data_IF_530178726790
#
_entry.id   IF_530178726790
#
_cell.length_a   1.000
_cell.length_b   1.000
_cell.length_c   1.000
_cell.angle_alpha   90.00
_cell.angle_beta   90.00
_cell.angle_gamma   90.00
#
_symmetry.space_group_name_H-M   'P 1'
#
loop_
_entity.id
_entity.type
_entity.pdbx_description
1 polymer ?
#
# COMPACT_ATOMS: atom_id res chain seq x y z
N UNK A 1 29.21 -31.86 5.73
CA UNK A 1 30.40 -31.57 5.93
C UNK A 1 31.42 -30.35 5.44
N UNK A 2 31.84 -29.77 5.93
CA UNK A 2 32.66 -28.21 5.63
C UNK A 2 33.48 -28.25 4.30
N UNK A 3 33.14 -27.05 3.49
CA UNK A 3 33.84 -26.26 3.25
C UNK A 3 33.62 -25.01 2.08
N UNK A 4 32.97 -23.65 2.19
CA UNK A 4 33.80 -22.77 3.01
C UNK A 4 34.61 -22.18 1.97
N UNK A 5 34.37 -20.44 1.02
CA UNK A 5 35.39 -19.31 1.10
C UNK A 5 35.61 -19.61 -0.01
N UNK A 6 35.60 -17.96 -0.82
CA UNK A 6 36.38 -17.22 -1.12
C UNK A 6 35.43 -15.96 -1.51
N UNK A 7 35.35 -14.68 -0.61
CA UNK A 7 35.46 -13.74 -0.73
C UNK A 7 35.98 -12.86 -1.59
N UNK A 8 36.38 -11.66 -3.02
CA UNK A 8 37.16 -11.21 -3.26
C UNK A 8 36.25 -9.74 -3.20
N UNK A 9 37.04 -8.68 -2.65
CA UNK A 9 36.28 -7.57 -2.20
C UNK A 9 37.13 -6.41 -3.30
N UNK A 10 36.32 -5.84 -3.91
CA UNK A 10 37.29 -4.56 -5.05
C UNK A 10 35.88 -3.08 -4.59
N UNK A 11 37.28 -2.63 -3.51
CA UNK A 11 36.54 -1.11 -3.21
C UNK A 11 37.21 0.33 -4.32
N UNK A 12 35.44 0.48 -5.26
CA UNK A 12 36.37 1.92 -5.81
C UNK A 12 35.84 3.30 -5.40
N UNK A 13 36.18 4.07 -5.11
CA UNK A 13 36.30 5.43 -4.78
C UNK A 13 35.62 6.44 -5.87
N UNK A 14 34.97 6.90 -6.18
CA UNK A 14 34.19 8.09 -7.16
C UNK A 14 33.16 8.69 -6.31
N UNK A 15 33.88 10.11 -5.66
CA UNK A 15 33.52 11.44 -5.55
C UNK A 15 33.52 12.23 -6.80
N UNK A 16 31.88 12.32 -6.95
CA UNK A 16 31.87 13.87 -8.39
C UNK A 16 31.19 14.82 -7.57
N UNK A 17 31.82 15.87 -6.88
CA UNK A 17 30.86 16.73 -6.94
C UNK A 17 30.96 17.88 -7.91
N UNK A 18 29.72 18.21 -8.11
CA UNK A 18 29.04 19.36 -9.84
C UNK A 18 28.38 20.61 -9.16
N UNK A 19 28.88 21.82 -8.88
CA UNK A 19 27.92 22.78 -8.41
C UNK A 19 27.30 23.62 -9.35
N UNK A 20 26.64 24.48 -9.77
CA UNK A 20 26.77 25.24 -10.16
C UNK A 20 24.48 25.37 -11.42
N UNK A 21 24.28 26.27 -11.03
CA UNK A 21 23.97 27.85 -10.97
C UNK A 21 22.57 28.16 -11.02
N UNK A 22 22.15 28.88 -10.04
CA UNK A 22 20.91 29.54 -9.99
C UNK A 22 20.96 30.99 -11.69
N UNK A 23 20.24 31.33 -11.70
CA UNK A 23 19.42 32.83 -12.26
C UNK A 23 18.11 31.83 -12.44
N UNK A 24 16.95 33.52 -12.23
CA UNK A 24 17.03 34.77 -11.86
C UNK A 24 16.70 35.50 -13.14
N UNK A 25 15.63 35.39 -14.07
CA UNK A 25 14.77 36.86 -14.57
C UNK A 25 13.08 36.65 -14.68
N UNK A 26 13.28 37.91 -13.56
CA UNK A 26 11.80 38.25 -14.11
C UNK A 26 11.40 39.38 -14.81
N UNK A 27 9.96 39.73 -15.31
CA UNK A 27 9.66 40.82 -15.73
C UNK A 27 7.97 40.71 -15.87
N UNK A 28 7.31 41.39 -15.47
CA UNK A 28 6.13 41.87 -15.96
C UNK A 28 4.86 42.10 -16.06
N UNK A 29 3.88 42.26 -15.05
CA UNK A 29 2.40 42.73 -15.30
C UNK A 29 2.80 44.32 -16.16
N UNK A 30 1.32 44.92 -16.67
CA UNK A 30 0.25 44.58 -16.41
C UNK A 30 -0.96 45.25 -17.75
N UNK A 31 -1.81 45.07 -17.21
CA UNK A 31 -3.25 46.04 -18.09
C UNK A 31 -4.34 44.49 -18.31
N UNK A 32 -5.28 45.08 -17.37
CA UNK A 32 -6.54 46.28 -17.42
C UNK A 32 -7.68 46.15 -19.19
N UNK A 33 -8.59 45.66 -18.97
CA UNK A 33 -9.30 45.59 -19.28
C UNK A 33 -11.06 45.54 -19.51
N UNK A 34 -12.16 46.23 -18.36
CA UNK A 34 -13.36 46.39 -18.11
C UNK A 34 -13.83 46.36 -19.57
N UNK A 35 -15.53 45.42 -19.74
CA UNK A 35 -16.43 46.49 -19.85
C UNK A 35 -17.87 45.94 -19.21
N UNK A 36 -18.44 47.23 -18.73
CA UNK A 36 -19.75 46.93 -17.72
C UNK A 36 -21.04 46.08 -18.79
N UNK A 37 -21.55 45.33 -18.13
CA UNK A 37 -23.23 45.34 -18.37
C UNK A 37 -24.37 44.71 -17.76
N UNK A 38 -25.26 45.32 -17.02
CA UNK A 38 -26.48 45.61 -16.38
C UNK A 38 -27.22 44.32 -15.70
N UNK A 39 -27.49 44.10 -14.46
CA UNK A 39 -28.69 43.72 -13.71
C UNK A 39 -29.93 43.91 -14.55
N UNK A 40 -30.92 42.93 -14.51
CA UNK A 40 -31.33 42.17 -13.67
C UNK A 40 -32.40 40.88 -13.43
N UNK A 41 -32.23 40.15 -12.94
CA UNK A 41 -32.99 38.91 -12.71
C UNK A 41 -33.03 37.98 -11.72
N UNK A 42 -34.32 38.31 -10.96
CA UNK A 42 -34.81 37.83 -9.50
C UNK A 42 -34.81 36.59 -10.15
N UNK A 43 -34.18 35.25 -9.61
CA UNK A 43 -34.86 33.97 -8.85
C UNK A 43 -34.71 33.96 -7.51
N UNK A 44 -35.45 33.51 -6.35
CA UNK A 44 -35.38 32.56 -5.54
C UNK A 44 -34.85 31.49 -6.26
N UNK A 45 -34.49 30.56 -5.59
CA UNK A 45 -34.18 29.28 -5.64
C UNK A 45 -32.84 28.97 -3.72
N UNK A 46 -33.47 28.09 -2.93
CA UNK A 46 -33.18 27.63 -1.98
C UNK A 46 -31.26 26.82 -2.01
N UNK A 47 -30.50 27.79 -1.28
CA UNK A 47 -29.28 27.33 -1.28
C UNK A 47 -28.92 26.70 0.46
N UNK A 48 -28.49 25.71 0.03
CA UNK A 48 -28.43 24.19 1.15
C UNK A 48 -26.77 24.91 1.80
N UNK A 49 -26.50 25.91 2.84
CA UNK A 49 -25.63 25.34 3.30
C UNK A 49 -24.76 24.36 3.67
N UNK A 50 -23.78 24.42 3.24
CA UNK A 50 -22.53 23.23 3.65
C UNK A 50 -22.19 24.32 4.62
N UNK A 51 -22.50 24.00 5.92
CA UNK A 51 -21.59 23.98 7.28
C UNK A 51 -20.10 23.85 6.71
N UNK A 52 -19.11 24.50 6.64
CA UNK A 52 -17.51 24.64 7.19
C UNK A 52 -17.84 24.79 8.65
N UNK A 53 -17.49 23.72 9.30
CA UNK A 53 -17.04 24.02 11.17
C UNK A 53 -15.99 25.07 11.27
N UNK A 54 -16.34 26.37 11.18
CA UNK A 54 -15.54 27.56 12.03
C UNK A 54 -15.40 27.44 13.07
N UNK A 55 -14.65 27.44 13.75
CA UNK A 55 -13.85 26.74 15.18
C UNK A 55 -14.97 27.68 15.72
N UNK A 56 -15.63 27.17 17.29
CA UNK A 56 -15.70 27.88 18.11
C UNK A 56 -15.75 26.92 19.74
N UNK A 57 -14.39 28.49 19.70
CA UNK A 57 -13.91 27.96 21.32
C UNK A 57 -14.77 27.55 22.11
N UNK A 58 -15.15 26.46 22.13
CA UNK A 58 -15.52 25.97 24.01
C UNK A 58 -14.67 25.23 24.74
N UNK A 59 -13.53 26.14 25.08
CA UNK A 59 -12.50 25.78 26.12
C UNK A 59 -13.30 24.81 27.41
N UNK A 60 -13.53 23.54 27.49
CA UNK A 60 -14.26 22.74 28.17
C UNK A 60 -13.36 21.31 28.01
N UNK A 61 -12.42 21.08 27.09
CA UNK A 61 -11.83 19.85 26.76
C UNK A 61 -10.68 19.49 28.05
N UNK A 62 -11.00 18.84 29.21
CA UNK A 62 -10.33 18.69 30.08
C UNK A 62 -9.86 16.82 29.66
N UNK A 63 -10.25 16.46 28.53
CA UNK A 63 -9.84 15.44 27.46
C UNK A 63 -8.31 16.14 27.52
N UNK A 64 -7.32 15.00 28.50
CA UNK A 64 -5.69 15.76 27.93
C UNK A 64 -5.45 15.07 26.50
N UNK A 65 -4.69 15.85 25.83
CA UNK A 65 -4.57 15.77 24.34
C UNK A 65 -3.63 14.42 24.61
N UNK A 66 -3.65 13.53 23.61
CA UNK A 66 -2.50 12.82 23.77
C UNK A 66 -0.84 12.73 23.51
N UNK A 67 -0.19 13.01 23.93
CA UNK A 67 1.53 13.34 23.95
C UNK A 67 1.72 11.81 24.55
N UNK A 68 2.39 11.08 24.24
CA UNK A 68 3.46 9.49 23.73
C UNK A 68 4.90 10.43 24.74
N UNK A 69 5.36 11.61 24.41
CA UNK A 69 6.49 12.17 25.39
C UNK A 69 6.40 12.55 26.62
N UNK A 70 4.75 12.57 26.77
CA UNK A 70 4.60 13.06 28.40
C UNK A 70 4.34 11.85 29.03
N UNK A 71 3.68 10.81 28.53
CA UNK A 71 3.08 9.90 28.96
C UNK A 71 3.95 8.27 29.55
N UNK A 72 3.60 7.28 29.58
CA UNK A 72 4.66 6.43 30.30
C UNK A 72 3.68 5.24 29.33
N UNK A 73 4.65 4.78 28.44
CA UNK A 73 4.78 3.61 27.89
C UNK A 73 5.35 2.30 28.47
N UNK A 74 3.88 1.41 29.21
CA UNK A 74 4.58 0.74 29.18
C UNK A 74 4.80 -0.84 28.86
N UNK A 75 4.24 -1.21 27.75
CA UNK A 75 5.52 -2.07 26.61
C UNK A 75 5.23 -1.61 25.34
N UNK A 76 5.85 -1.98 24.25
CA UNK A 76 6.16 -1.96 22.65
C UNK A 76 5.81 -3.27 22.30
N UNK A 77 5.02 -3.34 21.18
CA UNK A 77 5.05 -5.31 20.29
C UNK A 77 5.53 -4.35 19.11
N UNK A 78 6.40 -4.78 18.45
CA UNK A 78 7.04 -4.80 16.27
C UNK A 78 6.13 -6.34 15.57
N UNK A 79 5.20 -5.43 14.80
CA UNK A 79 4.52 -6.38 14.01
C UNK A 79 5.68 -6.54 12.97
N UNK A 80 6.18 -7.47 12.35
CA UNK A 80 7.35 -7.38 11.30
C UNK A 80 8.60 -7.01 11.54
N UNK A 81 9.31 -6.44 10.23
CA UNK A 81 10.80 -5.74 10.32
C UNK A 81 10.69 -4.91 9.62
N UNK A 82 11.42 -3.73 9.79
CA UNK A 82 11.81 -2.45 8.31
C UNK A 82 13.11 -3.33 7.71
N UNK A 83 14.04 -4.63 7.91
CA UNK A 83 14.56 -4.99 6.96
C UNK A 83 13.76 -5.56 6.03
N UNK A 84 14.04 -5.32 4.51
CA UNK A 84 13.48 -6.10 3.31
C UNK A 84 12.03 -4.85 3.23
N UNK A 85 12.08 -3.89 3.45
CA UNK A 85 10.47 -2.90 3.12
C UNK A 85 10.44 -2.45 1.86
N UNK A 86 10.58 -2.71 0.84
CA UNK A 86 10.40 -1.67 -0.07
C UNK A 86 9.55 -0.78 -0.10
N UNK A 87 10.90 0.60 -0.75
CA UNK A 87 10.54 1.65 -0.79
C UNK A 87 10.24 2.41 0.76
N UNK A 88 11.08 1.85 1.86
CA UNK A 88 10.96 2.48 3.35
C UNK A 88 11.10 3.81 3.22
N UNK A 89 10.82 4.67 2.53
CA UNK A 89 11.12 6.26 2.64
C UNK A 89 9.76 6.68 2.43
N UNK A 90 9.01 6.02 1.55
CA UNK A 90 7.20 6.24 1.45
C UNK A 90 6.80 4.85 2.22
N UNK A 91 6.89 4.02 2.73
CA UNK A 91 6.08 2.99 3.39
C UNK A 91 6.84 3.00 5.17
N UNK A 92 6.36 4.26 5.74
CA UNK A 92 6.99 4.28 6.86
C UNK A 92 6.25 3.27 8.04
N UNK A 93 6.49 2.89 9.05
CA UNK A 93 6.34 2.41 10.21
C UNK A 93 5.01 2.77 10.50
N UNK A 94 3.90 2.64 11.09
CA UNK A 94 2.70 3.07 11.56
C UNK A 94 2.27 2.70 13.09
N UNK A 95 2.77 3.39 14.20
CA UNK A 95 2.75 3.37 15.44
C UNK A 95 1.22 3.44 15.63
N UNK A 96 0.67 2.22 16.55
CA UNK A 96 -0.27 2.39 17.34
C UNK A 96 -0.55 2.39 18.55
N UNK A 97 -0.58 3.28 19.08
CA UNK A 97 -1.41 3.68 20.55
C UNK A 97 -2.60 3.18 21.21
N UNK A 98 -2.40 2.34 22.41
CA UNK A 98 -3.38 2.09 22.92
C UNK A 98 -3.28 2.34 24.28
N UNK A 99 -4.00 3.45 24.47
CA UNK A 99 -4.19 4.35 25.96
C UNK A 99 -5.32 3.88 27.16
N UNK A 100 -4.96 3.80 28.27
CA UNK A 100 -5.65 3.56 29.40
C UNK A 100 -6.16 5.08 30.17
N UNK A 101 -7.24 5.79 29.31
CA UNK A 101 -7.50 7.19 29.70
C UNK A 101 -8.31 7.15 31.17
N UNK A 102 -7.66 6.31 32.17
CA UNK A 102 -8.74 6.24 33.71
C UNK A 102 -7.90 6.51 34.55
N UNK A 103 -7.99 6.62 35.76
CA UNK A 103 -7.48 6.86 37.21
C UNK A 103 -6.93 6.25 37.84
N UNK A 104 -7.28 4.62 37.20
CA UNK A 104 -6.59 3.57 37.95
C UNK A 104 -6.12 2.32 36.88
N UNK A 105 -5.60 1.55 37.34
CA UNK A 105 -4.80 0.44 36.64
C UNK A 105 -5.65 -0.30 35.78
N UNK A 106 -5.24 -0.85 34.80
CA UNK A 106 -6.38 -1.75 34.00
C UNK A 106 -5.92 -2.77 33.17
N UNK A 107 -6.31 -3.98 32.58
CA UNK A 107 -5.48 -4.86 32.02
C UNK A 107 -6.30 -4.68 30.73
N UNK A 108 -5.33 -4.57 29.43
CA UNK A 108 -5.81 -5.16 28.32
C UNK A 108 -4.90 -5.89 27.39
N UNK A 109 -5.82 -6.70 26.40
CA UNK A 109 -5.15 -7.87 26.19
C UNK A 109 -5.56 -7.38 24.39
N UNK A 110 -4.20 -7.74 23.65
CA UNK A 110 -3.95 -7.23 22.14
C UNK A 110 -3.95 -8.60 21.39
N UNK A 111 -4.61 -8.52 20.58
CA UNK A 111 -4.23 -9.16 19.16
C UNK A 111 -4.24 -8.60 17.75
N UNK A 112 -3.22 -9.04 16.92
CA UNK A 112 -3.20 -9.01 15.33
C UNK A 112 -3.73 -10.05 14.83
N UNK A 113 -4.68 -9.59 13.60
CA UNK A 113 -4.99 -10.76 12.62
C UNK A 113 -4.51 -10.09 11.24
N UNK A 114 -4.75 -11.04 10.36
CA UNK A 114 -4.65 -10.50 8.86
C UNK A 114 -4.73 -11.36 7.85
N UNK A 115 -5.13 -11.45 6.80
CA UNK A 115 -5.64 -12.30 5.29
C UNK A 115 -4.38 -13.19 5.24
N UNK A 116 -4.19 -14.53 5.43
CA UNK A 116 -3.38 -15.46 4.84
C UNK A 116 -3.81 -15.78 2.80
N UNK A 117 -2.39 -15.63 2.57
CA UNK A 117 -2.37 -15.67 1.29
C UNK A 117 -3.12 -16.88 0.39
N UNK A 118 -4.20 -16.77 -0.44
CA UNK A 118 -4.72 -17.74 -1.18
C UNK A 118 -6.06 -18.25 -0.38
N UNK A 119 -6.38 -17.62 0.56
CA UNK A 119 -7.15 -18.25 1.16
C UNK A 119 -7.97 -16.80 1.82
N UNK A 120 -9.30 -16.38 1.47
CA UNK A 120 -10.09 -15.06 2.47
C UNK A 120 -10.21 -15.62 3.57
N UNK A 121 -10.74 -17.11 3.96
CA UNK A 121 -11.54 -17.35 5.54
C UNK A 121 -10.20 -17.88 6.01
N UNK A 122 -9.23 -17.96 5.72
CA UNK A 122 -8.12 -17.95 6.69
C UNK A 122 -7.12 -16.66 6.93
N UNK A 123 -7.56 -17.00 8.42
CA UNK A 123 -5.98 -15.23 9.36
C UNK A 123 -5.15 -16.04 9.58
N UNK A 124 -4.16 -15.27 9.50
CA UNK A 124 -3.14 -15.37 10.23
C UNK A 124 -3.44 -14.65 12.17
N UNK A 125 -2.81 -15.08 12.76
CA UNK A 125 -3.08 -14.70 14.34
C UNK A 125 -1.78 -14.45 15.06
N UNK A 126 -1.74 -13.39 15.69
CA UNK A 126 -0.31 -13.10 16.74
C UNK A 126 -1.10 -12.80 17.91
N UNK A 127 -1.06 -13.30 18.84
CA UNK A 127 -1.38 -12.83 20.33
C UNK A 127 -0.55 -11.72 20.98
N UNK A 128 -0.56 -10.96 21.36
CA UNK A 128 0.37 -10.32 21.91
C UNK A 128 0.18 -10.27 23.71
N UNK A 129 -0.39 -10.90 23.94
CA UNK A 129 -0.77 -11.27 25.50
C UNK A 129 -1.63 -9.70 26.16
N UNK A 130 -1.59 -9.59 27.24
CA UNK A 130 -2.27 -9.24 28.44
C UNK A 130 -1.18 -8.14 29.03
N UNK A 131 -1.32 -6.40 28.73
CA UNK A 131 -0.65 -5.81 29.39
C UNK A 131 -1.92 -5.00 30.14
N UNK A 132 -0.88 -5.39 31.85
CA UNK A 132 -1.46 -3.83 32.61
C UNK A 132 -1.26 -2.68 32.34
N UNK A 133 -1.97 -1.62 32.39
CA UNK A 133 -1.58 -0.30 31.93
C UNK A 133 -2.10 0.57 33.46
N UNK A 134 -0.70 1.01 33.98
CA UNK A 134 -1.26 1.81 35.23
C UNK A 134 -2.25 3.67 34.80
N UNK A 135 -2.83 3.89 35.58
CA UNK A 135 -3.45 5.44 34.86
C UNK A 135 -2.20 6.25 33.78
N UNK A 136 -2.78 7.21 33.04
CA UNK A 136 -2.79 7.12 31.36
C UNK A 136 -1.02 6.90 30.97
N UNK A 137 -1.37 5.71 31.38
CA UNK A 137 -0.40 4.45 31.00
C UNK A 137 -0.91 4.00 29.16
N UNK A 138 0.08 3.77 28.49
CA UNK A 138 0.32 3.25 27.23
C UNK A 138 0.93 2.18 26.62
N UNK A 139 0.12 1.44 25.80
CA UNK A 139 0.61 0.45 25.07
C UNK A 139 1.53 0.74 23.26
N UNK A 140 2.36 0.49 23.11
CA UNK A 140 2.40 0.72 21.42
C UNK A 140 2.83 -0.48 20.82
N UNK A 141 2.11 -0.55 19.78
CA UNK A 141 2.12 -1.86 18.40
C UNK A 141 2.71 -0.88 17.37
N UNK A 142 3.64 -1.33 17.42
CA UNK A 142 4.46 -0.50 15.53
C UNK A 142 4.41 -1.88 14.65
N UNK A 143 3.58 -1.00 13.50
CA UNK A 143 3.49 -2.03 12.15
C UNK A 143 4.54 -1.70 11.04
N UNK A 144 5.47 -2.44 10.81
CA UNK A 144 7.08 -2.22 10.12
C UNK A 144 6.38 -2.49 8.41
N UNK A 145 5.53 -3.34 8.25
CA UNK A 145 5.07 -3.67 6.63
C UNK A 145 3.80 -3.69 6.04
N UNK A 146 4.25 -2.84 5.27
CA UNK A 146 2.57 -2.29 4.27
C UNK A 146 1.69 -3.81 4.10
N UNK A 147 0.83 -4.07 4.73
CA UNK A 147 -0.30 -4.87 4.61
C UNK A 147 -1.56 -4.84 5.10
N UNK A 148 -2.32 -5.59 4.82
CA UNK A 148 -3.98 -5.34 5.73
C UNK A 148 -3.71 -5.86 7.10
N UNK A 149 -4.11 -5.64 7.85
CA UNK A 149 -4.00 -5.61 9.46
C UNK A 149 -5.49 -5.74 10.16
N UNK A 150 -5.76 -6.27 11.19
CA UNK A 150 -6.37 -5.68 12.47
C UNK A 150 -6.03 -5.64 13.77
N UNK A 151 -5.87 -5.42 14.19
CA UNK A 151 -5.83 -5.17 15.56
C UNK A 151 -7.33 -4.91 16.48
N UNK A 152 -7.51 -6.05 17.54
CA UNK A 152 -8.35 -6.60 18.19
C UNK A 152 -7.76 -6.09 19.32
N UNK A 153 -8.12 -4.80 20.24
CA UNK A 153 -8.30 -4.39 21.58
C UNK A 153 -8.99 -4.67 22.52
N UNK A 154 -8.68 -5.42 23.49
CA UNK A 154 -10.00 -6.11 24.19
C UNK A 154 -9.71 -5.94 26.11
N UNK A 155 -10.57 -5.30 27.06
CA UNK A 155 -10.71 -5.15 28.27
C UNK A 155 -11.98 -5.63 28.62
N UNK A 156 -12.26 -5.67 30.18
CA UNK A 156 -13.24 -6.14 30.62
C UNK A 156 -14.22 -7.56 30.56
N UNK A 157 -13.07 -7.93 29.73
CA UNK A 157 -13.36 -9.44 29.39
C UNK A 157 -14.12 -9.44 28.42
N UNK A 158 -14.34 -8.32 27.08
CA UNK A 158 -14.46 -7.44 25.77
C UNK A 158 -13.78 -7.33 24.93
N UNK A 159 -14.22 -7.27 23.53
CA UNK A 159 -13.35 -6.51 22.58
C UNK A 159 -13.97 -5.15 22.71
N UNK A 160 -13.18 -4.23 22.60
CA UNK A 160 -13.44 -3.21 22.88
C UNK A 160 -13.31 -2.26 21.19
N UNK A 161 -12.62 -2.47 20.81
CA UNK A 161 -11.84 -2.36 19.45
C UNK A 161 -11.84 -3.41 18.43
N UNK A 162 -12.00 -2.91 16.81
CA UNK A 162 -11.17 -3.89 15.89
C UNK A 162 -10.61 -2.75 15.26
N UNK A 163 -9.40 -2.15 15.25
CA UNK A 163 -8.38 -0.82 14.50
C UNK A 163 -8.17 -1.29 13.42
N UNK A 164 -8.45 -1.44 11.80
CA UNK A 164 -8.01 -1.70 10.64
C UNK A 164 -6.92 -0.73 10.31
N UNK A 165 -5.93 -1.55 9.49
CA UNK A 165 -4.98 -0.90 8.93
C UNK A 165 -4.94 -1.33 7.60
N UNK A 166 -4.45 -0.69 6.53
CA UNK A 166 -4.54 -1.08 5.38
C UNK A 166 -3.10 -0.53 4.57
N UNK A 167 -2.69 -1.75 3.32
CA UNK A 167 -2.22 -0.84 3.07
C UNK A 167 -1.53 0.52 2.57
N UNK A 168 -2.52 1.57 2.42
CA UNK A 168 -2.39 2.50 2.27
C UNK A 168 -2.17 3.61 3.55
N UNK A 169 -2.58 3.49 4.41
CA UNK A 169 -1.93 3.87 6.14
C UNK A 169 -0.32 3.56 5.93
N UNK A 170 0.45 2.85 5.25
CA UNK A 170 1.71 3.07 5.16
C UNK A 170 2.37 4.09 4.25
N UNK A 171 2.53 5.00 4.94
CA UNK A 171 3.08 6.16 3.86
C UNK A 171 4.18 6.96 4.27
N UNK A 172 4.71 7.89 2.90
CA UNK A 172 5.93 8.83 3.37
C UNK A 172 5.47 9.87 4.78
N UNK A 173 4.45 9.67 5.37
CA UNK A 173 4.28 10.81 6.57
C UNK A 173 4.31 10.05 7.93
N UNK A 174 4.86 10.98 8.64
CA UNK A 174 5.29 10.31 10.07
C UNK A 174 3.92 10.58 11.08
N UNK A 175 3.65 10.05 11.84
CA UNK A 175 2.40 10.11 12.70
C UNK A 175 2.14 8.79 13.45
N UNK A 176 1.31 9.07 13.89
CA UNK A 176 0.81 7.99 14.64
C UNK A 176 -0.94 7.51 14.79
N UNK A 177 -1.37 6.75 15.68
CA UNK A 177 -2.49 6.43 15.85
C UNK A 177 -3.29 6.27 17.13
N UNK A 178 -3.88 6.92 18.12
CA UNK A 178 -4.29 6.57 19.18
C UNK A 178 -5.55 6.22 19.65
N UNK A 179 -5.75 4.68 20.33
CA UNK A 179 -6.68 4.20 20.84
C UNK A 179 -6.95 4.25 22.11
N UNK A 180 -7.86 5.52 23.16
CA UNK A 180 -7.72 6.06 23.96
C UNK A 180 -8.97 5.42 24.25
N UNK A 181 -8.97 4.35 26.14
CA UNK A 181 -10.20 3.80 26.53
C UNK A 181 -10.37 4.41 27.74
N UNK A 182 -11.34 5.33 27.55
CA UNK A 182 -11.99 6.42 28.82
C UNK A 182 -12.30 5.18 30.23
N UNK A 183 -12.52 5.41 31.18
CA UNK A 183 -12.71 5.31 32.65
C UNK A 183 -14.40 4.09 32.37
N UNK A 184 -15.20 4.51 31.92
CA UNK A 184 -16.77 3.85 31.52
C UNK A 184 -16.22 2.63 30.24
N UNK A 185 -15.00 2.21 29.33
CA UNK A 185 -14.42 1.65 28.36
C UNK A 185 -15.17 1.94 27.56
N UNK A 186 -15.87 3.10 26.91
CA UNK A 186 -15.66 3.79 25.49
C UNK A 186 -14.58 4.33 25.08
N UNK A 187 -14.81 3.90 23.53
CA UNK A 187 -13.56 3.68 22.93
C UNK A 187 -13.39 5.40 22.05
N UNK A 188 -12.00 5.81 21.85
CA UNK A 188 -11.75 7.43 20.94
C UNK A 188 -10.52 6.57 19.98
N UNK A 189 -10.95 7.12 18.94
CA UNK A 189 -9.94 6.96 18.14
C UNK A 189 -9.36 8.24 17.53
N UNK A 190 -8.12 8.53 17.61
CA UNK A 190 -6.95 9.98 16.82
C UNK A 190 -6.42 9.85 16.45
N UNK A 191 -5.30 11.11 16.23
CA UNK A 191 -4.15 10.33 15.12
C UNK A 191 -3.50 12.02 15.27
N UNK A 192 -2.34 11.95 14.85
CA UNK A 192 -1.55 12.69 13.91
C UNK A 192 -0.79 12.30 12.91
N UNK A 193 -0.96 13.40 11.86
CA UNK A 193 0.48 12.88 10.69
C UNK A 193 0.85 14.39 10.08
N UNK A 194 2.10 13.80 9.51
CA UNK A 194 3.15 15.14 8.67
C UNK A 194 2.12 16.16 7.76
N UNK A 195 1.07 14.73 7.17
CA UNK A 195 -0.20 15.42 6.03
C UNK A 195 0.61 15.94 4.66
N UNK A 196 1.92 15.34 4.56
CA UNK A 196 2.65 15.66 3.05
C UNK A 196 2.19 14.89 2.08
N UNK A 197 1.88 15.42 1.22
CA UNK A 197 1.57 14.68 -0.47
C UNK A 197 2.51 13.50 -0.73
N UNK A 198 2.32 12.37 -0.55
CA UNK A 198 3.42 11.06 -0.66
C UNK A 198 2.74 10.92 -2.23
N UNK A 199 4.02 10.21 -2.71
CA UNK A 199 4.14 9.96 -4.39
C UNK A 199 3.33 8.53 -4.15
N UNK A 200 2.49 8.45 -5.43
CA UNK A 200 1.77 7.36 -5.20
C UNK A 200 3.08 5.97 -6.17
N UNK A 201 1.96 4.77 -6.12
CA UNK A 201 2.89 4.24 -6.97
C UNK A 201 2.75 4.29 -8.66
N UNK A 202 4.02 4.17 -9.17
CA UNK A 202 4.16 4.54 -10.83
C UNK A 202 4.51 3.67 -11.30
N UNK A 203 4.22 2.92 -12.13
CA UNK A 203 5.06 1.60 -13.27
C UNK A 203 6.27 3.09 -14.25
N UNK A 204 7.28 2.30 -13.89
CA UNK A 204 8.65 3.25 -14.66
C UNK A 204 8.81 2.14 -15.92
N UNK A 205 8.82 0.87 -15.93
CA UNK A 205 9.53 0.11 -17.01
C UNK A 205 8.14 -1.09 -17.16
N UNK A 206 8.18 -1.64 -17.91
CA UNK A 206 7.35 -2.33 -18.33
C UNK A 206 8.19 -3.05 -19.42
N UNK A 207 8.55 -4.40 -19.16
CA UNK A 207 9.14 -5.25 -20.39
C UNK A 207 7.96 -6.69 -20.21
N UNK A 208 8.02 -7.18 -21.68
CA UNK A 208 7.54 -8.50 -21.71
C UNK A 208 8.39 -9.20 -22.57
N UNK A 209 9.48 -10.31 -22.01
CA UNK A 209 9.46 -11.36 -23.13
C UNK A 209 9.27 -12.64 -23.04
N UNK A 210 9.18 -13.61 -24.11
CA UNK A 210 8.50 -14.54 -24.54
C UNK A 210 9.25 -15.66 -25.04
N UNK A 211 8.62 -16.75 -24.58
CA UNK A 211 9.14 -18.07 -25.22
C UNK A 211 9.03 -18.39 -26.45
N UNK A 212 9.17 -19.26 -27.18
CA UNK A 212 8.55 -19.91 -28.88
C UNK A 212 7.40 -20.23 -28.26
N UNK A 213 6.39 -19.78 -29.43
CA UNK A 213 5.06 -20.86 -29.17
C UNK A 213 5.32 -22.13 -29.41
N UNK A 214 4.34 -22.87 -28.89
CA UNK A 214 4.47 -24.32 -29.15
C UNK A 214 3.12 -24.82 -28.77
N UNK A 215 2.80 -26.22 -29.28
CA UNK A 215 1.27 -26.52 -29.05
C UNK A 215 1.29 -26.71 -27.97
N UNK A 216 -0.17 -26.64 -27.27
CA UNK A 216 -0.42 -26.01 -26.31
C UNK A 216 -0.75 -27.65 -25.48
N UNK A 217 -0.08 -27.50 -24.53
CA UNK A 217 -0.50 -29.02 -23.47
C UNK A 217 -1.59 -28.81 -22.49
N UNK A 218 -1.55 -27.67 -22.34
CA UNK A 218 -2.82 -27.19 -21.34
C UNK A 218 -3.86 -26.35 -22.02
N UNK A 219 -5.24 -26.14 -21.94
CA UNK A 219 -5.78 -24.96 -22.55
C UNK A 219 -6.82 -23.87 -21.06
N UNK A 220 -6.05 -23.33 -20.53
CA UNK A 220 -6.32 -22.46 -19.47
C UNK A 220 -5.33 -21.77 -19.96
N UNK A 221 -5.46 -20.44 -19.57
CA UNK A 221 -4.34 -19.30 -19.41
C UNK A 221 -4.10 -19.52 -18.19
N UNK A 222 -2.85 -19.12 -17.88
CA UNK A 222 -2.34 -18.73 -16.68
C UNK A 222 -0.93 -17.44 -15.94
N UNK A 223 -1.17 -16.84 -15.04
CA UNK A 223 -0.47 -15.92 -14.19
C UNK A 223 0.04 -16.15 -13.21
N UNK A 224 1.15 -16.20 -12.74
CA UNK A 224 2.10 -15.91 -11.32
C UNK A 224 2.72 -14.73 -10.82
N UNK A 225 2.16 -13.67 -10.09
CA UNK A 225 2.74 -12.45 -9.63
C UNK A 225 3.75 -12.65 -8.61
N UNK A 226 5.08 -12.13 -8.84
CA UNK A 226 6.20 -12.06 -7.43
C UNK A 226 5.97 -11.09 -7.28
N UNK A 227 6.60 -10.46 -6.04
CA UNK A 227 6.91 -8.90 -5.86
C UNK A 227 8.28 -9.12 -5.22
N UNK A 228 9.32 -8.70 -6.20
CA UNK A 228 11.02 -8.41 -5.68
C UNK A 228 11.22 -7.00 -4.79
N UNK A 229 12.13 -6.49 -4.48
CA UNK A 229 12.38 -5.01 -4.20
C UNK A 229 11.77 -3.93 -4.80
N UNK A 230 12.19 -3.77 -5.88
CA UNK A 230 11.25 -2.52 -6.66
C UNK A 230 10.65 -3.15 -7.85
N UNK A 231 10.69 -4.46 -8.19
CA UNK A 231 10.02 -4.42 -9.20
C UNK A 231 9.09 -5.71 -9.16
N UNK A 232 8.13 -5.90 -10.14
CA UNK A 232 7.70 -6.79 -10.34
C UNK A 232 7.43 -8.21 -11.52
N UNK A 233 7.51 -9.30 -10.95
CA UNK A 233 7.80 -10.47 -12.17
C UNK A 233 6.30 -10.99 -12.01
N UNK A 234 6.07 -11.14 -13.47
CA UNK A 234 4.46 -12.16 -13.85
C UNK A 234 5.57 -13.29 -14.79
N UNK A 235 4.80 -14.44 -14.59
CA UNK A 235 5.20 -15.93 -15.37
C UNK A 235 4.21 -16.34 -15.70
N UNK A 236 3.57 -16.45 -16.89
CA UNK A 236 2.44 -16.50 -17.45
C UNK A 236 2.35 -17.82 -18.97
N UNK A 237 1.22 -18.04 -19.32
CA UNK A 237 1.07 -18.63 -20.07
C UNK A 237 -0.11 -17.95 -20.79
N UNK A 238 0.29 -18.28 -22.37
CA UNK A 238 -1.05 -17.41 -23.08
C UNK A 238 -1.77 -18.09 -24.22
N UNK A 239 -2.96 -18.98 -23.96
CA UNK A 239 -3.46 -19.55 -25.22
C UNK A 239 -3.52 -19.06 -26.11
N UNK A 240 -3.15 -19.46 -27.53
CA UNK A 240 -3.85 -18.72 -28.86
C UNK A 240 -4.16 -19.66 -29.83
N UNK A 241 -4.70 -18.96 -30.78
CA UNK A 241 -4.98 -20.00 -31.86
C UNK A 241 -4.53 -21.02 -32.42
N UNK A 242 -2.76 -20.76 -32.70
CA UNK A 242 -1.56 -21.30 -33.42
C UNK A 242 -0.36 -20.45 -32.48
N UNK A 243 0.76 -21.54 -32.42
CA UNK A 243 2.13 -21.05 -31.55
C UNK A 243 2.86 -19.82 -32.22
N UNK A 244 1.85 -19.72 -33.44
CA UNK A 244 2.79 -18.20 -34.41
C UNK A 244 2.40 -17.00 -33.92
N UNK A 245 2.06 -16.86 -32.25
CA UNK A 245 1.77 -15.65 -31.96
C UNK A 245 2.73 -15.05 -31.10
N UNK A 246 2.96 -13.53 -31.16
CA UNK A 246 3.58 -12.83 -29.66
C UNK A 246 3.09 -12.59 -28.78
N UNK A 247 3.18 -12.43 -27.42
CA UNK A 247 2.88 -11.23 -26.54
C UNK A 247 3.09 -10.15 -26.14
N UNK A 248 2.19 -9.39 -26.32
CA UNK A 248 3.10 -7.98 -25.81
C UNK A 248 1.96 -7.23 -24.67
N UNK A 249 2.34 -5.99 -24.27
CA UNK A 249 1.32 -5.36 -23.25
C UNK A 249 0.30 -4.59 -24.49
N UNK A 250 -0.99 -4.96 -24.12
CA UNK A 250 -1.86 -3.88 -24.87
C UNK A 250 -2.11 -2.72 -23.98
N UNK A 251 -1.98 -2.84 -22.78
CA UNK A 251 -2.51 -1.52 -21.65
C UNK A 251 -2.05 -2.14 -20.31
N UNK A 252 -1.69 -1.00 -19.50
CA UNK A 252 -1.44 -0.87 -18.20
C UNK A 252 -1.77 0.62 -17.56
N UNK A 253 -2.23 0.08 -16.11
CA UNK A 253 -2.98 1.07 -15.36
C UNK A 253 -2.56 1.04 -14.32
N UNK A 254 -2.30 1.84 -13.24
CA UNK A 254 -2.70 2.11 -11.45
C UNK A 254 -3.86 2.87 -11.55
N UNK A 255 -4.84 2.10 -10.35
CA UNK A 255 -5.75 2.65 -10.46
C UNK A 255 -5.77 3.37 -8.44
N UNK A 256 -5.94 4.23 -8.05
CA UNK A 256 -5.84 4.45 -7.03
C UNK A 256 -7.12 4.78 -6.21
N UNK A 257 -8.35 4.29 -6.40
CA UNK A 257 -9.42 4.31 -5.57
C UNK A 257 -9.75 2.38 -5.39
N UNK A 258 -8.83 1.80 -5.79
CA UNK A 258 -8.77 0.36 -5.37
C UNK A 258 -7.53 -0.58 -5.19
N UNK A 259 -6.72 0.46 -5.71
CA UNK A 259 -5.11 0.08 -5.22
C UNK A 259 -4.47 -1.03 -5.77
N UNK A 260 -5.15 -0.99 -7.54
CA UNK A 260 -4.78 -1.84 -8.16
C UNK A 260 -3.90 -1.58 -9.59
N UNK A 261 -3.03 -2.40 -9.45
CA UNK A 261 -2.54 -2.13 -10.99
C UNK A 261 -2.86 -3.61 -11.57
N UNK A 262 -3.35 -2.76 -12.87
CA UNK A 262 -3.77 -4.07 -14.30
C UNK A 262 -3.00 -4.03 -15.35
N UNK A 263 -2.10 -4.91 -15.52
CA UNK A 263 -1.64 -5.19 -16.52
C UNK A 263 -2.13 -6.29 -17.71
N UNK A 264 -2.71 -5.81 -19.05
CA UNK A 264 -3.18 -6.37 -19.71
C UNK A 264 -2.25 -6.73 -20.79
N UNK A 265 -2.15 -7.94 -20.92
CA UNK A 265 -1.18 -8.45 -22.17
C UNK A 265 -2.35 -9.39 -22.95
N UNK A 266 -1.90 -9.08 -24.25
CA UNK A 266 -2.72 -9.78 -25.81
C UNK A 266 -1.76 -10.00 -26.46
N UNK A 267 -2.30 -11.17 -27.33
CA UNK A 267 -1.53 -11.61 -28.37
C UNK A 267 -1.46 -11.87 -29.69
N UNK A 268 -0.50 -11.14 -30.41
CA UNK A 268 -0.51 -10.73 -32.30
C UNK A 268 -0.08 -12.00 -32.45
N UNK A 269 -0.20 -12.03 -34.14
CA UNK A 269 -0.21 -12.96 -35.65
C UNK A 269 1.07 -12.87 -35.64
N UNK A 270 2.08 -13.60 -35.24
CA UNK A 270 3.49 -13.46 -36.53
C UNK A 270 3.64 -13.49 -37.56
N UNK A 271 4.27 -12.74 -38.42
CA UNK A 271 4.61 -13.27 -39.96
C UNK A 271 5.49 -13.96 -40.15
N UNK A 272 5.17 -15.17 -39.23
CA UNK A 272 5.80 -16.72 -40.18
C UNK A 272 5.17 -17.41 -41.10
N UNK A 273 6.11 -17.77 -42.42
CA UNK A 273 5.65 -18.67 -43.39
C UNK A 273 5.38 -20.00 -42.24
N UNK A 274 4.17 -20.67 -42.74
CA UNK A 274 3.58 -22.30 -42.11
C UNK A 274 3.82 -22.46 -40.72
N UNK A 275 2.69 -21.84 -40.45
CA UNK A 275 2.38 -22.33 -38.73
C UNK A 275 1.81 -23.95 -38.48
N UNK A 276 1.87 -24.24 -37.73
CA UNK A 276 1.75 -25.65 -36.92
C UNK A 276 0.12 -25.31 -36.94
N UNK A 277 -1.04 -25.89 -37.14
CA UNK A 277 -2.48 -26.14 -37.20
C UNK A 277 -2.34 -26.74 -35.92
N UNK A 278 -2.24 -26.40 -34.54
CA UNK A 278 -2.48 -26.58 -33.40
C UNK A 278 -3.14 -25.43 -32.65
N UNK A 279 -3.93 -25.50 -31.35
CA UNK A 279 -4.10 -24.66 -30.48
C UNK A 279 -2.57 -24.53 -29.48
N UNK A 280 -2.19 -23.01 -29.70
CA UNK A 280 -0.83 -22.82 -29.34
C UNK A 280 -0.84 -22.31 -27.88
N UNK A 281 0.58 -22.48 -27.50
CA UNK A 281 0.93 -21.67 -26.11
C UNK A 281 2.05 -21.03 -26.43
N UNK A 282 1.64 -19.89 -25.29
CA UNK A 282 3.22 -18.72 -25.33
C UNK A 282 3.17 -18.22 -24.15
N UNK A 283 4.45 -19.09 -23.80
CA UNK A 283 5.10 -18.91 -22.29
C UNK A 283 5.52 -17.31 -22.11
N UNK A 284 5.50 -16.75 -21.04
CA UNK A 284 5.88 -15.11 -20.82
C UNK A 284 6.42 -14.76 -20.06
N UNK A 285 7.16 -14.08 -19.83
CA UNK A 285 8.07 -13.23 -18.40
C UNK A 285 7.85 -12.14 -18.94
N UNK A 286 6.53 -11.20 -17.70
CA UNK A 286 6.92 -9.89 -18.35
C UNK A 286 7.14 -9.21 -16.60
N UNK A 287 8.18 -8.17 -16.57
CA UNK A 287 8.68 -7.28 -15.47
C UNK A 287 7.75 -5.89 -14.90
N UNK A 288 7.32 -5.49 -14.57
CA UNK A 288 7.28 -4.12 -14.05
C UNK A 288 7.42 -3.60 -12.98
N UNK A 289 8.11 -2.41 -13.21
CA UNK A 289 9.36 -1.72 -12.27
C UNK A 289 8.79 -0.55 -11.60
N UNK A 290 8.65 -0.22 -10.45
CA UNK A 290 7.75 0.72 -9.77
C UNK A 290 9.02 1.74 -9.03
N UNK A 291 8.33 2.88 -9.49
CA UNK A 291 8.69 4.29 -8.57
C UNK A 291 7.70 4.17 -7.25
N UNK A 292 8.43 5.32 -6.75
CA UNK A 292 7.93 5.08 -5.17
C UNK A 292 7.31 4.51 -4.07
N UNK A 293 6.39 3.30 -4.73
CA UNK A 293 5.35 2.40 -4.07
C UNK A 293 5.40 1.28 -4.54
N UNK A 294 4.70 0.35 -4.17
CA UNK A 294 4.15 -0.57 -5.03
C UNK A 294 2.19 -0.50 -4.84
N UNK A 295 1.66 -1.19 -5.51
CA UNK A 295 0.32 -0.74 -5.58
C UNK A 295 -0.02 -2.12 -4.69
N UNK A 296 -1.24 -2.00 -3.72
CA UNK A 296 -1.64 -3.51 -3.26
C UNK A 296 -2.17 -4.50 -3.37
N UNK A 297 -2.26 -4.25 -4.93
CA UNK A 297 -2.48 -5.55 -5.99
C UNK A 297 -2.18 -5.64 -7.36
N UNK A 298 -1.60 -6.55 -7.48
CA UNK A 298 -1.65 -6.53 -9.26
C UNK A 298 -2.29 -7.40 -9.57
N UNK A 299 -3.05 -7.24 -10.67
CA UNK A 299 -4.28 -8.24 -11.74
C UNK A 299 -3.54 -8.16 -13.04
N UNK A 300 -3.34 -9.40 -13.26
CA UNK A 300 -2.88 -9.96 -14.64
C UNK A 300 -3.91 -10.29 -15.57
N UNK A 301 -3.73 -9.41 -16.80
CA UNK A 301 -5.27 -9.65 -17.72
C UNK A 301 -5.11 -10.06 -18.95
N UNK A 302 -5.45 -11.23 -19.63
CA UNK A 302 -4.94 -11.48 -20.91
C UNK A 302 -6.77 -11.10 -21.56
N UNK A 303 -6.14 -10.41 -22.61
CA UNK A 303 -6.98 -9.59 -23.75
C UNK A 303 -7.69 -10.64 -25.03
N UNK A 304 -8.34 -11.49 -25.05
CA UNK A 304 -8.34 -12.44 -26.32
C UNK A 304 -10.08 -11.81 -27.23
N UNK A 305 -9.89 -12.32 -28.40
CA UNK A 305 -11.03 -12.13 -29.30
C UNK A 305 -12.52 -12.45 -28.58
N UNK A 306 -12.35 -13.20 -27.51
CA UNK A 306 -13.74 -13.38 -26.30
C UNK A 306 -13.75 -12.37 -25.21
N UNK A 307 -12.84 -11.52 -25.04
CA UNK A 307 -12.90 -10.57 -24.23
C UNK A 307 -12.03 -10.68 -23.48
N UNK A 308 -11.50 -9.80 -21.82
CA UNK A 308 -10.80 -9.33 -21.06
C UNK A 308 -10.95 -10.12 -20.13
N UNK A 309 -9.86 -11.63 -19.61
CA UNK A 309 -9.72 -12.27 -18.43
C UNK A 309 -8.96 -12.11 -17.69
N UNK A 310 -9.37 -11.78 -16.30
CA UNK A 310 -8.12 -11.76 -15.62
C UNK A 310 -7.34 -13.25 -15.08
N UNK A 311 -5.96 -13.74 -15.05
CA UNK A 311 -5.45 -14.60 -14.98
C UNK A 311 -5.09 -14.86 -14.07
N UNK A 312 -4.56 -14.06 -13.55
CA UNK A 312 -3.81 -13.49 -11.95
C UNK A 312 -3.48 -12.63 -11.28
N UNK A 313 -3.73 -12.89 -9.93
CA UNK A 313 -3.47 -11.37 -8.84
C UNK A 313 -2.59 -12.20 -7.87
N UNK A 314 -2.51 -10.94 -7.49
CA UNK A 314 -1.32 -11.19 -6.03
C UNK A 314 -1.28 -9.84 -5.34
N UNK A 315 -1.44 -9.57 -4.21
CA UNK A 315 -1.89 -9.34 -3.11
C UNK A 315 -0.15 -9.14 -2.62
N UNK A 316 0.48 -7.19 -2.22
CA UNK A 316 2.04 -7.21 -1.92
C UNK A 316 1.86 -7.66 -0.22
N UNK A 317 3.27 -8.30 -0.17
CA UNK A 317 3.04 -8.53 1.34
C UNK A 317 2.34 -9.83 1.85
N UNK A 318 1.88 -10.56 0.73
CA UNK A 318 0.81 -11.51 1.53
C UNK A 318 1.37 -12.58 2.08
N UNK A 319 2.77 -13.27 1.70
CA UNK A 319 3.38 -14.43 2.36
C UNK A 319 3.87 -13.25 3.74
N UNK A 320 4.37 -12.62 4.23
CA UNK A 320 4.55 -12.33 5.44
C UNK A 320 4.47 -12.87 6.68
N UNK A 321 4.48 -13.16 7.34
CA UNK A 321 4.39 -13.78 9.00
C UNK A 321 4.11 -12.78 9.82
N UNK A 322 3.11 -12.70 10.51
CA UNK A 322 3.03 -11.62 11.94
C UNK A 322 4.21 -11.85 12.88
N UNK A 323 5.25 -12.78 12.53
CA UNK A 323 6.45 -12.63 13.45
C UNK A 323 6.03 -12.79 15.24
N UNK A 324 7.64 -13.26 15.76
CA UNK A 324 6.83 -13.48 17.31
C UNK A 324 7.78 -14.86 17.62
N UNK A 325 9.09 -14.57 18.72
CA UNK A 325 9.57 -15.22 19.85
C UNK A 325 8.87 -13.76 20.74
#
# INVERSE_FOLDING_TARGET
MKRRTLLSSLASIGAVSVAGCIDDTGAGGPGTDEPTTDEPGTTTGDDDGTDTPNGTDDDDDDGSDFNPDEQTEAARFEIGSPEGVAFADNNKPVPVHVRNDADEERDFALQVTRPTPGSSDDLQLRDLGTTTLSADAYVTVVFYVPAEYTLAVEGDGRTLTEHQLDHGDFECNSGFTSITVAEDWSVETGGISTMMACPSPAARTIGVGQGEGQCAEAQDHTATVSYGDEEVSVEGTFITPTPCYSVDVAESGYDDESDVFELVLEATENDVDGCVECVGQVDYEATVGFEADFPAHVSVVHRTNDGDTEVGRATWNADFELGGE
#
